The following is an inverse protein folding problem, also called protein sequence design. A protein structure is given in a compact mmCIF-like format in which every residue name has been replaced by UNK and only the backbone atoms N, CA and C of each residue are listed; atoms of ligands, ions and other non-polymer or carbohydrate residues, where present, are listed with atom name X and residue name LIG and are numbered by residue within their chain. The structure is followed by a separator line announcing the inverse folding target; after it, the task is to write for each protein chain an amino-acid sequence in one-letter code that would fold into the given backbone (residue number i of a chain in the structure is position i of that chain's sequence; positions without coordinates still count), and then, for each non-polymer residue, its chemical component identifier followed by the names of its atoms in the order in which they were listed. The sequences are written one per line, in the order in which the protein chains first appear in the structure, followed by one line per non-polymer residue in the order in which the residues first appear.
data_IF_672039242607
#
_entry.id   IF_672039242607
#
_cell.length_a   1.000
_cell.length_b   1.000
_cell.length_c   1.000
_cell.angle_alpha   90.00
_cell.angle_beta   90.00
_cell.angle_gamma   90.00
#
_symmetry.space_group_name_H-M   'P 1'
#
loop_
_entity.id
_entity.type
_entity.pdbx_description
1 polymer ?
#
# COMPACT_ATOMS: atom_id res chain seq x y z
N UNK A 1 11.08 -14.65 -4.74
CA UNK A 1 9.48 -15.09 -4.58
C UNK A 1 8.49 -14.46 -3.64
N UNK A 2 9.08 -13.95 -2.54
CA UNK A 2 8.62 -12.66 -1.46
C UNK A 2 8.20 -11.31 -2.37
N UNK A 3 9.39 -11.04 -2.71
CA UNK A 3 9.09 -9.84 -3.60
C UNK A 3 7.57 -9.76 -4.76
N UNK A 4 7.77 -10.93 -5.32
CA UNK A 4 6.31 -11.01 -6.51
C UNK A 4 5.23 -11.23 -5.66
N UNK A 5 5.18 -12.21 -4.38
CA UNK A 5 3.80 -12.01 -3.98
C UNK A 5 3.65 -10.96 -3.10
N UNK A 6 4.57 -9.71 -2.58
CA UNK A 6 4.03 -8.43 -2.33
C UNK A 6 3.48 -7.85 -3.56
N UNK A 7 4.05 -7.49 -4.35
CA UNK A 7 3.98 -7.04 -5.43
C UNK A 7 2.71 -6.97 -6.34
N UNK A 8 2.08 -8.61 -6.31
CA UNK A 8 0.69 -8.92 -6.37
C UNK A 8 -0.46 -8.25 -5.25
N UNK A 9 0.04 -8.43 -4.19
CA UNK A 9 -0.82 -7.81 -2.87
C UNK A 9 -1.02 -6.37 -3.45
N UNK A 10 -0.20 -6.14 -3.81
CA UNK A 10 -0.26 -4.37 -4.20
C UNK A 10 -1.28 -4.29 -5.16
N UNK A 11 -1.16 -5.33 -6.25
CA UNK A 11 -2.48 -4.63 -7.59
C UNK A 11 -3.21 -4.99 -7.42
N UNK A 12 -4.08 -6.29 -5.77
CA UNK A 12 -4.93 -6.20 -5.80
C UNK A 12 -5.61 -5.21 -4.67
N UNK A 13 -5.20 -5.22 -3.85
CA UNK A 13 -5.38 -4.11 -2.77
C UNK A 13 -5.38 -2.81 -3.79
N UNK A 14 -5.12 -2.41 -4.56
CA UNK A 14 -5.10 -0.97 -5.23
C UNK A 14 -6.09 -0.99 -6.23
N UNK A 15 -7.04 -2.33 -6.78
CA UNK A 15 -7.88 -2.35 -7.46
C UNK A 15 -9.33 -2.30 -7.26
N UNK A 16 -9.05 -2.02 -5.54
CA UNK A 16 -10.25 -1.60 -4.23
C UNK A 16 -10.73 -0.49 -4.90
N UNK A 17 -11.81 -0.59 -4.48
CA UNK A 17 -12.66 0.91 -3.99
C UNK A 17 -12.14 1.24 -2.58
N UNK A 18 -11.72 2.65 -2.27
CA UNK A 18 -11.69 3.57 -2.72
C UNK A 18 -10.94 4.07 -3.25
N UNK A 19 -9.61 3.02 -3.16
CA UNK A 19 -8.36 3.19 -3.67
C UNK A 19 -8.30 3.55 -5.45
N UNK A 20 -8.75 2.48 -5.79
CA UNK A 20 -8.45 2.26 -7.30
C UNK A 20 -9.47 3.76 -8.48
N UNK A 21 -10.42 4.14 -7.57
CA UNK A 21 -10.88 5.25 -8.24
C UNK A 21 -10.09 6.42 -7.71
N UNK A 22 -9.61 6.40 -6.60
CA UNK A 22 -8.26 7.67 -6.21
C UNK A 22 -7.18 8.03 -7.16
N UNK A 23 -6.46 6.78 -7.30
CA UNK A 23 -5.55 6.76 -8.47
C UNK A 23 -5.50 7.25 -9.83
N UNK A 24 -7.28 6.62 -10.08
CA UNK A 24 -7.62 6.90 -11.85
C UNK A 24 -7.83 8.40 -11.35
N UNK A 25 -8.25 9.41 -10.27
CA UNK A 25 -8.55 10.87 -10.65
C UNK A 25 -7.31 11.06 -10.59
N UNK A 26 -6.16 11.06 -9.67
CA UNK A 26 -4.61 11.52 -9.28
C UNK A 26 -3.65 11.72 -10.64
N UNK A 27 -4.35 10.38 -11.57
CA UNK A 27 -3.53 10.48 -13.03
C UNK A 27 -4.05 11.02 -13.80
N UNK A 28 -5.37 11.02 -13.83
CA UNK A 28 -6.14 12.15 -14.96
C UNK A 28 -6.06 13.46 -14.51
N UNK A 29 -5.68 14.47 -13.50
CA UNK A 29 -5.25 15.25 -13.24
C UNK A 29 -4.05 15.42 -13.51
N UNK A 30 -3.28 14.51 -13.33
CA UNK A 30 -1.40 14.73 -13.87
C UNK A 30 -1.42 14.88 -15.07
N UNK A 31 -2.17 13.85 -15.72
CA UNK A 31 -2.26 13.88 -17.32
C UNK A 31 -2.85 14.82 -17.91
N UNK A 32 -3.90 15.56 -17.46
CA UNK A 32 -4.84 16.64 -17.94
C UNK A 32 -4.02 17.89 -17.86
N UNK A 33 -2.81 18.50 -16.19
CA UNK A 33 -1.52 19.16 -15.84
C UNK A 33 -0.55 19.04 -17.38
N UNK A 34 -0.40 17.87 -17.97
CA UNK A 34 1.09 17.68 -18.14
C UNK A 34 0.58 17.64 -19.42
N UNK A 35 -0.37 17.88 -20.26
CA UNK A 35 -0.60 17.63 -21.64
C UNK A 35 -0.85 19.46 -22.14
N UNK A 36 -0.77 20.28 -20.98
CA UNK A 36 -1.03 21.62 -21.34
C UNK A 36 0.32 22.68 -21.17
N UNK A 37 1.19 22.98 -21.63
CA UNK A 37 2.78 23.69 -21.39
C UNK A 37 2.83 24.55 -19.91
N UNK A 38 1.42 25.31 -20.48
CA UNK A 38 0.90 26.88 -19.31
C UNK A 38 0.74 26.21 -18.24
N UNK A 39 -0.26 25.40 -17.95
CA UNK A 39 -0.66 25.10 -16.74
C UNK A 39 0.42 23.83 -16.00
N UNK A 40 1.37 23.08 -16.63
CA UNK A 40 2.40 22.33 -16.33
C UNK A 40 3.31 23.81 -15.55
N UNK A 41 3.60 24.74 -16.62
CA UNK A 41 4.57 25.71 -15.84
C UNK A 41 4.14 26.42 -14.37
N UNK A 42 2.86 26.45 -14.58
CA UNK A 42 1.81 27.71 -13.23
C UNK A 42 2.06 26.51 -11.90
N UNK A 43 2.05 25.38 -12.40
CA UNK A 43 1.80 23.85 -11.14
C UNK A 43 3.58 24.04 -10.71
N UNK A 44 4.58 24.61 -11.61
CA UNK A 44 6.08 24.10 -11.15
C UNK A 44 6.64 25.15 -10.44
N UNK A 45 5.55 26.73 -10.72
CA UNK A 45 5.86 27.74 -10.22
C UNK A 45 5.11 27.70 -8.31
N UNK A 46 4.11 26.83 -8.54
CA UNK A 46 3.85 26.59 -7.15
C UNK A 46 4.26 25.43 -6.59
N UNK A 47 4.73 24.74 -7.21
CA UNK A 47 5.20 23.31 -6.14
C UNK A 47 6.86 23.71 -5.88
N UNK A 48 7.50 24.56 -6.61
CA UNK A 48 8.91 24.56 -6.69
C UNK A 48 9.65 24.03 -7.41
N UNK A 49 9.49 23.40 -8.01
CA UNK A 49 9.56 22.82 -9.91
C UNK A 49 9.37 21.73 -9.21
N UNK A 50 8.61 20.81 -8.42
CA UNK A 50 8.75 19.08 -8.00
C UNK A 50 7.89 18.70 -8.46
N UNK A 51 8.38 17.42 -9.15
CA UNK A 51 7.26 16.46 -10.01
C UNK A 51 6.20 15.74 -9.38
N UNK A 52 5.64 15.64 -9.49
CA UNK A 52 4.28 14.84 -9.25
C UNK A 52 4.37 13.76 -9.40
N UNK A 53 4.81 13.50 -10.60
CA UNK A 53 4.97 11.62 -10.71
C UNK A 53 6.82 11.27 -10.78
N UNK A 54 6.90 10.42 -9.57
CA UNK A 54 8.04 9.64 -9.24
C UNK A 54 8.17 8.02 -9.70
N UNK A 55 9.33 8.14 -10.82
CA UNK A 55 9.18 6.60 -11.64
C UNK A 55 9.82 6.05 -10.82
N UNK A 56 9.79 4.43 -10.68
CA UNK A 56 10.38 3.41 -9.97
C UNK A 56 10.42 2.37 -10.50
N UNK A 57 11.25 1.59 -9.82
CA UNK A 57 11.28 -0.01 -10.81
C UNK A 57 9.84 -0.79 -11.06
N UNK A 58 8.94 -0.62 -10.35
CA UNK A 58 7.85 -1.10 -10.51
C UNK A 58 6.73 -0.07 -11.32
N UNK A 59 6.06 -0.34 -11.96
CA UNK A 59 4.49 0.29 -12.40
C UNK A 59 3.74 0.57 -10.95
N UNK A 60 3.63 0.18 -9.75
CA UNK A 60 3.17 -0.02 -8.24
C UNK A 60 3.82 1.09 -7.40
N UNK A 61 5.12 0.80 -7.25
CA UNK A 61 6.07 1.76 -6.97
C UNK A 61 5.87 3.06 -7.14
N UNK A 62 6.01 3.09 -8.83
CA UNK A 62 5.41 4.77 -9.59
C UNK A 62 4.24 5.28 -9.16
N UNK A 63 3.24 3.99 -9.27
CA UNK A 63 2.10 5.01 -9.08
C UNK A 63 2.00 5.23 -7.65
N UNK A 64 2.07 4.51 -6.87
CA UNK A 64 2.22 4.84 -4.99
C UNK A 64 3.05 6.14 -4.93
N UNK A 65 3.95 6.14 -5.28
CA UNK A 65 5.31 7.29 -5.33
C UNK A 65 5.06 8.60 -5.94
N UNK A 66 3.97 8.51 -6.94
CA UNK A 66 3.16 9.64 -7.73
C UNK A 66 1.64 10.03 -6.44
N UNK A 67 1.09 9.10 -6.03
CA UNK A 67 0.09 9.54 -4.96
C UNK A 67 1.03 10.38 -3.90
N UNK A 68 1.81 9.77 -3.40
CA UNK A 68 2.44 10.38 -2.12
C UNK A 68 3.05 11.28 -2.53
N UNK A 69 3.66 12.03 -3.32
CA UNK A 69 4.18 13.21 -4.29
C UNK A 69 2.98 13.77 -4.36
N UNK A 70 1.59 13.64 -4.52
CA UNK A 70 0.42 14.67 -5.00
C UNK A 70 -0.16 14.73 -3.48
N UNK A 71 0.29 14.05 -2.84
CA UNK A 71 -0.20 14.46 -0.99
C UNK A 71 0.49 15.25 -0.40
N UNK A 72 1.97 15.40 -0.81
CA UNK A 72 2.80 16.43 -0.49
C UNK A 72 2.27 17.61 -0.97
N UNK A 73 2.18 17.66 -2.27
CA UNK A 73 2.09 18.92 -3.09
C UNK A 73 0.64 19.41 -2.54
N UNK A 74 -0.21 18.86 -2.03
CA UNK A 74 -1.81 19.13 -1.53
C UNK A 74 -2.22 20.41 -0.90
N UNK A 75 -1.34 21.30 -0.24
CA UNK A 75 -1.08 22.81 -0.12
C UNK A 75 -0.93 23.65 -1.24
N UNK A 76 0.07 23.43 -2.58
CA UNK A 76 0.31 24.04 -3.22
C UNK A 76 -0.69 23.50 -4.09
N UNK A 77 -1.26 22.77 -4.33
CA UNK A 77 -1.97 22.11 -5.71
C UNK A 77 -3.57 22.98 -5.18
N UNK A 78 -4.04 23.02 -4.03
CA UNK A 78 -5.34 23.49 -3.60
C UNK A 78 -5.38 25.07 -3.71
N UNK A 79 -3.55 25.78 -3.56
CA UNK A 79 -3.40 27.14 -4.05
C UNK A 79 -3.72 27.52 -5.48
N UNK A 80 -2.61 26.56 -6.32
CA UNK A 80 -2.82 26.60 -7.70
C UNK A 80 -4.45 26.71 -8.36
N UNK A 81 -5.18 25.70 -7.57
CA UNK A 81 -6.53 25.83 -8.23
C UNK A 81 -7.38 26.81 -7.58
N UNK A 82 -6.81 27.79 -6.60
CA UNK A 82 -7.69 28.58 -5.95
C UNK A 82 -7.28 29.74 -6.43
N UNK A 83 -5.86 30.06 -6.96
CA UNK A 83 -5.42 31.59 -7.41
C UNK A 83 -6.27 31.70 -8.82
N UNK A 84 -5.94 33.25 -8.91
CA UNK A 84 -6.75 34.01 -9.95
C UNK A 84 -5.61 34.11 -11.32
N UNK A 85 -4.45 33.45 -11.29
CA UNK A 85 -4.02 33.10 -12.40
C UNK A 85 -4.22 32.17 -12.63
N UNK A 86 -5.00 30.76 -12.38
CA UNK A 86 -5.68 30.14 -12.66
C UNK A 86 -7.00 30.66 -13.66
N UNK A 87 -7.81 31.33 -12.74
CA UNK A 87 -8.94 31.82 -13.29
C UNK A 87 -9.01 32.76 -14.14
N UNK A 88 -7.88 33.33 -14.89
CA UNK A 88 -7.66 34.17 -16.04
C UNK A 88 -7.03 33.29 -16.83
N UNK A 89 -6.82 31.68 -16.92
CA UNK A 89 -6.63 31.40 -17.82
C UNK A 89 -7.45 30.41 -19.06
N UNK A 90 -7.27 30.26 -19.80
CA UNK A 90 -8.76 29.91 -21.04
C UNK A 90 -8.43 27.92 -20.42
N UNK A 91 -7.88 27.95 -19.98
CA UNK A 91 -7.98 26.18 -18.81
C UNK A 91 -9.05 25.89 -18.16
N UNK A 92 -9.15 27.25 -17.34
CA UNK A 92 -10.05 26.88 -15.98
C UNK A 92 -11.75 26.78 -16.47
N UNK A 93 -11.63 27.53 -17.68
CA UNK A 93 -13.14 27.34 -18.23
C UNK A 93 -13.68 25.97 -19.18
N UNK A 94 -12.26 25.58 -19.17
CA UNK A 94 -12.58 23.76 -19.23
C UNK A 94 -13.60 23.06 -18.76
N UNK A 95 -14.24 22.08 -19.36
CA UNK A 95 -14.89 21.11 -18.40
C UNK A 95 -14.03 20.33 -18.00
N UNK A 96 -12.84 19.85 -18.26
CA UNK A 96 -12.08 19.34 -17.78
C UNK A 96 -10.85 19.78 -16.38
N UNK A 97 -11.03 21.08 -16.84
CA UNK A 97 -10.29 21.59 -16.11
C UNK A 97 -10.86 22.53 -14.71
N UNK A 98 -12.62 22.15 -15.09
CA UNK A 98 -13.36 22.43 -13.79
C UNK A 98 -13.47 21.62 -13.10
N UNK A 99 -13.83 20.30 -13.50
CA UNK A 99 -13.60 19.21 -12.87
C UNK A 99 -12.08 18.49 -11.96
N UNK A 100 -11.03 19.43 -12.64
CA UNK A 100 -9.92 19.06 -12.09
C UNK A 100 -9.69 19.68 -11.07
N UNK A 101 -10.30 21.01 -10.59
CA UNK A 101 -10.44 21.72 -9.60
C UNK A 101 -11.09 21.42 -8.60
N UNK A 102 -12.48 20.79 -8.84
CA UNK A 102 -13.00 20.05 -8.20
C UNK A 102 -12.96 19.26 -7.49
N UNK A 103 -12.38 17.89 -7.94
CA UNK A 103 -11.41 17.01 -6.82
C UNK A 103 -10.15 17.67 -6.21
N UNK A 104 -9.12 18.27 -6.53
CA UNK A 104 -8.42 18.74 -6.11
C UNK A 104 -8.99 19.81 -4.82
N UNK A 105 -10.23 19.78 -4.46
CA UNK A 105 -10.75 20.82 -2.96
C UNK A 105 -11.63 20.18 -2.81
N UNK A 106 -12.00 18.84 -3.38
CA UNK A 106 -12.65 17.62 -2.24
C UNK A 106 -11.98 17.30 -1.16
N UNK A 107 -12.68 17.16 -0.19
CA UNK A 107 -12.31 16.38 0.98
C UNK A 107 -12.39 14.95 0.79
N UNK A 108 -12.68 14.13 0.36
CA UNK A 108 -13.07 12.93 0.41
C UNK A 108 -12.16 12.25 -0.27
N UNK A 109 -11.32 13.38 -1.51
CA UNK A 109 -10.73 12.79 -2.53
C UNK A 109 -8.77 12.70 -1.53
N UNK A 110 -9.08 13.63 -0.53
CA UNK A 110 -7.40 13.53 0.05
C UNK A 110 -7.46 12.72 0.98
N UNK A 111 -8.86 12.56 1.78
CA UNK A 111 -9.48 11.39 2.50
C UNK A 111 -9.00 10.09 2.29
N UNK A 112 -9.52 9.81 1.02
CA UNK A 112 -9.32 8.52 -0.08
C UNK A 112 -7.73 7.89 0.00
N UNK A 113 -7.34 9.44 -0.74
CA UNK A 113 -5.53 9.54 -0.47
C UNK A 113 -4.95 9.27 0.40
N UNK A 114 -4.88 9.46 2.37
CA UNK A 114 -4.46 9.30 2.97
C UNK A 114 -4.72 7.92 3.80
N UNK A 115 -6.07 7.25 3.09
CA UNK A 115 -6.26 5.93 3.72
C UNK A 115 -5.00 5.12 2.42
N UNK A 116 -4.80 5.28 1.71
CA UNK A 116 -4.39 4.71 0.12
C UNK A 116 -2.76 4.51 1.00
N UNK A 117 -2.26 5.82 1.01
CA UNK A 117 -1.08 5.83 1.88
C UNK A 117 -0.96 5.37 2.69
N UNK A 118 -1.71 5.19 4.11
CA UNK A 118 -1.76 4.20 5.11
C UNK A 118 -1.46 2.79 4.67
N UNK A 119 -2.20 2.11 3.86
CA UNK A 119 -2.05 0.83 3.66
C UNK A 119 -0.48 0.43 2.77
N UNK A 120 -0.48 1.35 1.93
CA UNK A 120 0.82 0.92 0.11
C UNK A 120 2.08 1.60 1.32
N UNK A 121 1.98 2.36 2.02
CA UNK A 121 3.28 2.51 3.28
C UNK A 121 3.90 1.15 3.54
N UNK A 122 3.02 1.17 4.56
CA UNK A 122 2.88 -0.54 4.95
C UNK A 122 3.84 -1.94 4.59
N UNK A 123 3.03 -1.96 3.33
CA UNK A 123 3.14 -2.73 2.21
C UNK A 123 4.94 -2.92 1.47
N UNK A 124 5.14 -1.36 1.50
CA UNK A 124 6.32 -0.95 0.79
C UNK A 124 7.46 -1.13 2.28
N UNK A 125 7.12 -1.07 3.16
CA UNK A 125 8.24 -1.24 4.07
C UNK A 125 8.67 -2.47 4.38
N UNK A 126 7.20 -3.53 4.68
CA UNK A 126 7.70 -4.98 4.23
C UNK A 126 8.31 -5.08 3.16
N UNK A 127 8.04 -4.71 1.89
CA UNK A 127 9.09 -4.48 0.54
C UNK A 127 10.69 -4.53 1.07
N UNK A 128 10.57 -3.49 1.32
CA UNK A 128 12.19 -3.00 1.81
C UNK A 128 12.98 -3.92 2.99
N UNK A 129 12.07 -4.48 3.92
CA UNK A 129 12.64 -5.59 4.93
C UNK A 129 13.03 -6.21 3.88
N UNK A 130 12.35 -7.01 3.49
CA UNK A 130 12.56 -8.12 2.40
C UNK A 130 14.06 -7.97 1.41
N UNK A 131 13.87 -6.38 0.87
CA UNK A 131 14.78 -6.59 -0.39
C UNK A 131 16.26 -6.24 0.22
N UNK A 132 16.15 -5.70 1.18
CA UNK A 132 17.46 -5.32 2.51
C UNK A 132 18.05 -6.29 2.71
N UNK A 133 17.78 -7.88 3.54
CA UNK A 133 18.00 -8.32 3.96
C UNK A 133 18.11 -9.64 2.86
N UNK A 134 19.46 -10.35 2.65
CA UNK A 134 19.64 -11.08 1.35
C UNK A 134 19.37 -12.23 1.31
N UNK A 135 18.41 -12.91 2.55
CA UNK A 135 17.34 -14.10 2.71
C UNK A 135 17.15 -13.76 4.14
N UNK A 136 16.29 -12.92 4.48
CA UNK A 136 15.52 -13.01 5.83
C UNK A 136 14.89 -14.83 5.96
N UNK A 137 15.30 -15.33 6.98
CA UNK A 137 14.21 -16.73 7.31
C UNK A 137 13.33 -16.15 7.07
N UNK A 138 12.23 -17.16 6.58
CA UNK A 138 10.85 -16.90 6.66
C UNK A 138 10.01 -16.45 7.81
N UNK A 139 10.27 -17.00 8.63
CA UNK A 139 9.98 -16.13 10.41
C UNK A 139 9.89 -14.75 10.51
N UNK A 140 10.66 -14.15 9.87
CA UNK A 140 10.96 -12.65 9.82
C UNK A 140 10.05 -11.93 8.98
N UNK A 141 9.55 -12.96 7.96
CA UNK A 141 8.49 -12.25 6.94
C UNK A 141 7.03 -12.52 7.24
N UNK A 142 6.65 -13.37 7.87
CA UNK A 142 5.44 -13.25 8.72
C UNK A 142 5.31 -12.39 9.98
N UNK A 143 6.74 -11.94 10.89
CA UNK A 143 6.41 -11.34 11.80
C UNK A 143 5.92 -9.60 11.18
N UNK A 144 6.96 -9.37 9.75
CA UNK A 144 6.74 -8.49 9.27
C UNK A 144 5.50 -8.01 8.76
N UNK A 145 4.50 -9.10 8.07
CA UNK A 145 3.41 -8.87 7.86
C UNK A 145 2.36 -8.66 9.04
N UNK A 146 2.91 -9.31 10.21
CA UNK A 146 2.09 -9.63 11.25
C UNK A 146 2.03 -7.99 12.02
N UNK A 147 3.21 -7.25 11.52
CA UNK A 147 3.11 -6.13 12.34
C UNK A 147 2.79 -5.03 11.66
N UNK A 148 3.02 -5.49 10.33
CA UNK A 148 1.89 -4.16 9.41
C UNK A 148 0.98 -4.43 9.15
N UNK A 149 -0.08 -5.87 9.45
CA UNK A 149 -1.64 -5.53 9.67
C UNK A 149 -1.81 -4.95 11.37
N UNK A 150 -1.08 -5.06 12.23
CA UNK A 150 -1.44 -4.66 13.32
C UNK A 150 -1.35 -2.99 13.53
N UNK A 151 -0.57 -2.26 12.34
CA UNK A 151 -0.28 -1.21 12.19
C UNK A 151 -1.28 -0.32 11.57
N UNK A 152 -1.82 -1.08 10.10
CA UNK A 152 -2.98 -1.22 9.58
C UNK A 152 -4.33 -0.92 10.52
N UNK A 153 -4.47 -2.09 11.52
CA UNK A 153 -5.59 -1.75 12.30
C UNK A 153 -5.68 -0.41 12.89
N UNK A 154 -4.27 -0.54 13.88
CA UNK A 154 -3.80 1.06 14.47
C UNK A 154 -4.24 2.13 13.41
N UNK A 155 -3.52 2.63 12.34
CA UNK A 155 -4.40 3.64 11.81
C UNK A 155 -5.80 3.68 11.20
N UNK A 156 -6.03 2.90 11.75
CA UNK A 156 -7.79 3.00 10.75
C UNK A 156 -8.96 2.64 12.40
N UNK A 157 -7.88 2.79 13.47
CA UNK A 157 -8.44 3.38 14.84
C UNK A 157 -9.41 1.81 15.12
N UNK A 158 -9.23 0.71 14.54
CA UNK A 158 -9.59 -0.23 14.77
C UNK A 158 -11.06 -0.84 14.08
N UNK A 159 -11.22 0.18 13.14
CA UNK A 159 -12.69 -0.19 12.57
C UNK A 159 -12.79 -1.16 11.38
N UNK A 160 -13.19 -2.10 11.60
CA UNK A 160 -12.59 -3.97 10.71
C UNK A 160 -12.86 -3.41 9.32
N UNK A 161 -14.16 -2.08 9.35
CA UNK A 161 -14.67 -2.14 7.93
C UNK A 161 -13.70 -1.43 7.18
N UNK A 162 -12.61 -0.66 7.30
CA UNK A 162 -11.79 -0.40 6.14
C UNK A 162 -10.66 -1.02 6.47
N UNK A 163 -10.14 -1.57 6.75
CA UNK A 163 -8.97 -2.80 6.53
C UNK A 163 -9.52 -4.48 6.48
N UNK A 164 -10.64 -5.05 6.62
CA UNK A 164 -11.20 -6.20 6.37
C UNK A 164 -11.09 -6.67 5.18
N UNK A 165 -11.28 -6.16 4.33
CA UNK A 165 -11.18 -6.23 2.87
C UNK A 165 -9.63 -6.42 2.31
N UNK A 166 -8.36 -5.29 2.66
CA UNK A 166 -7.46 -5.25 2.51
C UNK A 166 -6.64 -6.92 3.20
N UNK A 167 -7.35 -7.01 4.81
CA UNK A 167 -6.85 -8.70 5.24
C UNK A 167 -6.91 -9.46 4.68
N UNK A 168 -8.47 -9.88 3.74
CA UNK A 168 -8.45 -10.66 2.90
C UNK A 168 -7.83 -11.01 1.90
N UNK A 169 -7.36 -9.95 1.31
CA UNK A 169 -6.28 -9.96 0.33
C UNK A 169 -4.86 -10.46 0.74
N UNK A 170 -4.60 -10.04 1.22
CA UNK A 170 -3.28 -10.25 1.79
C UNK A 170 -3.21 -11.71 2.50
N UNK A 171 -4.06 -12.45 3.11
CA UNK A 171 -4.54 -13.51 3.68
C UNK A 171 -4.57 -14.63 2.33
N UNK A 172 -5.46 -14.40 1.78
CA UNK A 172 -5.53 -14.89 0.18
C UNK A 172 -4.22 -15.10 -0.46
N UNK A 173 -3.47 -13.89 -0.81
CA UNK A 173 -2.10 -13.74 -1.77
C UNK A 173 -1.25 -14.63 -1.11
N UNK A 174 -0.94 -14.70 0.36
CA UNK A 174 -0.11 -15.37 1.15
C UNK A 174 -0.31 -16.58 1.34
N UNK A 175 -1.66 -17.25 1.72
CA UNK A 175 -2.05 -18.65 1.87
C UNK A 175 -1.72 -19.58 0.24
N UNK A 176 -2.28 -18.93 -0.99
CA UNK A 176 -1.94 -19.45 -2.17
C UNK A 176 -0.44 -19.36 -2.73
N UNK A 177 0.55 -18.52 -2.10
CA UNK A 177 2.07 -18.81 -2.45
C UNK A 177 2.73 -19.17 -1.37
N UNK A 178 2.59 -18.85 -0.52
CA UNK A 178 4.14 -18.42 0.63
C UNK A 178 3.58 -19.76 1.17
N UNK A 179 2.42 -20.58 1.96
CA UNK A 179 1.77 -21.73 2.48
C UNK A 179 2.41 -23.01 1.76
N UNK A 180 3.73 -23.23 1.92
CA UNK A 180 4.84 -24.30 1.67
C UNK A 180 4.84 -24.85 3.10
N UNK A 181 4.22 -25.80 3.82
CA UNK A 181 4.52 -26.63 5.18
C UNK A 181 5.64 -26.19 5.90
N UNK A 182 6.77 -26.38 4.91
CA UNK A 182 8.04 -26.06 5.23
C UNK A 182 8.38 -25.15 5.95
N UNK A 183 8.04 -23.78 5.56
CA UNK A 183 8.11 -22.80 5.64
C UNK A 183 7.33 -22.14 6.96
N UNK A 184 5.98 -22.34 7.37
CA UNK A 184 5.47 -22.04 8.67
C UNK A 184 5.88 -22.57 9.48
N UNK A 185 7.14 -23.17 9.63
CA UNK A 185 7.80 -24.22 10.45
C UNK A 185 8.75 -23.16 11.36
N UNK A 186 9.09 -22.16 10.13
CA UNK A 186 10.69 -21.51 10.76
C UNK A 186 10.52 -20.64 11.48
N UNK A 187 9.15 -20.01 11.93
CA UNK A 187 8.60 -19.27 12.91
C UNK A 187 9.06 -19.53 14.14
N UNK A 188 8.49 -20.87 14.86
CA UNK A 188 8.59 -20.89 15.62
C UNK A 188 10.37 -22.18 15.76
N UNK A 189 11.13 -22.01 14.77
CA UNK A 189 12.55 -22.64 15.06
C UNK A 189 13.35 -21.73 14.84
N UNK A 190 12.54 -20.00 15.22
CA UNK A 190 13.79 -19.16 15.26
C UNK A 190 14.31 -18.85 16.64
N UNK A 191 15.75 -19.08 17.23
CA UNK A 191 15.87 -18.42 18.50
C UNK A 191 15.47 -17.27 19.11
N UNK A 192 15.36 -16.35 18.24
CA UNK A 192 14.76 -14.69 18.29
C UNK A 192 13.94 -14.93 18.92
N UNK A 193 13.19 -15.75 18.58
CA UNK A 193 11.37 -15.75 18.96
C UNK A 193 10.33 -16.83 19.29
N UNK A 194 11.30 -17.75 19.59
CA UNK A 194 10.91 -18.68 20.72
C UNK A 194 10.90 -18.77 22.20
N UNK A 195 10.85 -17.55 22.49
CA UNK A 195 11.61 -16.88 24.20
C UNK A 195 9.71 -16.12 24.01
N UNK A 196 8.94 -16.14 23.02
CA UNK A 196 7.10 -15.38 23.22
C UNK A 196 6.61 -15.77 22.67
N UNK A 197 6.72 -17.23 22.17
CA UNK A 197 5.24 -17.87 21.84
C UNK A 197 4.97 -19.19 22.84
N UNK A 198 4.54 -18.62 23.85
CA UNK A 198 3.71 -20.41 24.57
C UNK A 198 2.53 -20.34 24.30
N UNK A 199 2.03 -20.18 23.04
CA UNK A 199 0.73 -20.70 22.90
C UNK A 199 0.80 -20.85 21.18
N UNK A 200 0.95 -22.05 20.85
CA UNK A 200 0.76 -22.84 19.80
C UNK A 200 -0.78 -22.90 19.25
N UNK A 201 -1.81 -23.19 20.05
CA UNK A 201 -2.89 -22.98 19.68
C UNK A 201 -3.72 -22.11 19.28
N UNK A 202 -3.43 -20.66 19.87
CA UNK A 202 -4.08 -19.81 19.52
C UNK A 202 -3.36 -19.34 17.93
N UNK A 203 -2.05 -19.59 17.37
CA UNK A 203 -1.68 -19.53 16.60
C UNK A 203 -2.35 -20.30 15.24
N UNK A 204 -2.45 -21.43 15.47
CA UNK A 204 -3.04 -22.42 14.51
C UNK A 204 -4.55 -22.03 14.24
N UNK A 205 -4.99 -21.72 15.38
CA UNK A 205 -6.82 -20.92 15.07
C UNK A 205 -6.53 -19.64 14.58
N UNK A 206 -5.55 -19.03 14.45
CA UNK A 206 -5.43 -17.75 13.89
C UNK A 206 -5.04 -17.88 12.12
N UNK A 207 -4.56 -18.58 12.05
CA UNK A 207 -3.83 -19.13 10.72
C UNK A 207 -4.55 -19.79 9.67
N UNK A 208 -5.78 -20.59 10.24
CA UNK A 208 -7.14 -21.24 9.80
C UNK A 208 -6.43 -22.44 9.35
N UNK A 209 -5.33 -23.48 9.88
CA UNK A 209 -4.73 -24.38 10.03
C UNK A 209 -5.62 -25.63 10.53
N UNK A 210 -5.86 -26.90 9.87
CA UNK A 210 -5.86 -27.91 10.11
C UNK A 210 -5.04 -28.60 11.31
N UNK A 211 -5.35 -28.70 12.78
CA UNK A 211 -4.91 -28.99 13.88
C UNK A 211 -4.23 -30.18 13.46
N UNK A 212 -4.76 -31.34 12.93
CA UNK A 212 -3.94 -32.47 12.66
C UNK A 212 -2.98 -32.66 11.59
N UNK A 213 -3.18 -31.91 10.69
CA UNK A 213 -2.09 -31.76 9.62
C UNK A 213 -0.79 -31.76 10.06
N UNK A 214 -0.68 -30.23 10.94
CA UNK A 214 0.17 -29.36 11.35
C UNK A 214 0.99 -30.68 12.58
N UNK A 215 0.67 -31.48 13.12
CA UNK A 215 0.26 -32.40 14.33
C UNK A 215 1.49 -33.41 13.49
N UNK A 216 0.67 -34.11 12.62
CA UNK A 216 1.47 -34.88 11.29
C UNK A 216 2.54 -34.34 11.03
N UNK A 217 3.04 -33.16 10.54
CA UNK A 217 4.03 -33.18 9.94
C UNK A 217 4.94 -32.55 10.56
N UNK A 218 4.76 -32.48 11.95
CA UNK A 218 5.61 -32.47 13.60
C UNK A 218 6.36 -33.68 13.88
N UNK A 219 5.12 -34.59 14.18
CA UNK A 219 5.91 -36.17 14.36
C UNK A 219 6.44 -36.84 13.66
N UNK A 220 6.56 -36.36 11.85
CA UNK A 220 7.33 -36.78 10.77
C UNK A 220 8.85 -36.09 10.53
N UNK A 221 8.77 -34.68 11.98
CA UNK A 221 10.51 -34.10 11.53
C UNK A 221 11.50 -34.69 12.68
N UNK A 222 10.81 -34.99 14.16
CA UNK A 222 11.47 -35.62 14.77
C UNK A 222 11.79 -37.33 14.96
N UNK A 223 11.29 -38.11 14.31
CA UNK A 223 12.38 -39.03 13.71
C UNK A 223 13.12 -39.63 12.79
N UNK A 224 14.12 -38.61 14.11
CA UNK A 224 15.20 -39.61 14.13
C UNK A 224 16.54 -38.52 14.66
#
# INVERSE_FOLDING_TARGET
MCCYCINLMFGDIFKENPYASDFTKAVKIYSYISQRPLLLNLMRKFTNERNLVRPAKTRFATTFLTLHSFYLQKKNLRKLVLSNERKDNRYAKEAAGKETAKVLISPSFWNDDVQALKVGGLLIRVLHMVDGERKAPMGYLYEAVNRAKETIEASFERDVRKYEKVFKIIDSRWSNQLHLPLHAAGHPLNPHYFTRTLDMTLWIQRCGLDTINVLRSWSSIHRW
#
